data_IF_918518651454
#
_entry.id   IF_918518651454
#
_cell.length_a   1.000
_cell.length_b   1.000
_cell.length_c   1.000
_cell.angle_alpha   90.00
_cell.angle_beta   90.00
_cell.angle_gamma   90.00
#
_symmetry.space_group_name_H-M   'P 1'
#
loop_
_entity.id
_entity.type
_entity.pdbx_description
1 polymer ?
#
# COMPACT_ATOMS: atom_id res chain seq x y z
N UNK A 1 13.62 -11.52 -8.85
CA UNK A 1 13.21 -11.21 -7.58
C UNK A 1 14.59 -10.24 -7.29
N UNK A 2 16.14 -11.15 -7.11
CA UNK A 2 17.03 -10.58 -6.51
C UNK A 2 17.68 -9.85 -7.31
N UNK A 3 17.17 -9.81 -8.99
CA UNK A 3 17.93 -8.35 -9.58
C UNK A 3 17.03 -7.08 -9.33
N UNK A 4 15.96 -6.78 -8.79
CA UNK A 4 15.60 -6.01 -7.37
C UNK A 4 15.80 -5.76 -6.31
N UNK A 5 16.72 -6.70 -6.14
CA UNK A 5 17.04 -6.19 -4.65
C UNK A 5 17.49 -4.60 -4.16
N UNK A 6 18.49 -4.15 -5.48
CA UNK A 6 18.80 -2.62 -4.82
C UNK A 6 18.22 -1.80 -4.82
N UNK A 7 17.05 -1.90 -5.17
CA UNK A 7 15.51 -0.82 -5.64
C UNK A 7 14.79 -0.76 -3.97
N UNK A 8 14.46 -2.55 -4.22
CA UNK A 8 14.09 -2.95 -3.06
C UNK A 8 14.70 -2.21 -1.55
N UNK A 9 16.01 -2.70 -1.43
CA UNK A 9 16.99 -1.69 -0.46
C UNK A 9 16.45 -0.46 0.04
N UNK A 10 16.71 0.52 -1.41
CA UNK A 10 16.03 1.54 -1.33
C UNK A 10 14.96 1.83 -0.67
N UNK A 11 14.11 1.53 -1.00
CA UNK A 11 12.38 1.65 -0.34
C UNK A 11 12.87 0.79 1.06
N UNK A 12 13.75 0.44 1.77
CA UNK A 12 13.72 -0.42 2.99
C UNK A 12 13.37 -1.78 3.41
N UNK A 13 13.76 -2.18 2.22
CA UNK A 13 13.15 -3.63 2.14
C UNK A 13 14.26 -4.55 1.62
N UNK A 14 15.59 -5.12 2.34
CA UNK A 14 16.50 -5.50 2.17
C UNK A 14 15.93 -6.91 2.18
N UNK A 15 16.83 -7.36 1.46
CA UNK A 15 16.48 -8.88 0.54
C UNK A 15 17.99 -9.39 0.25
N UNK A 16 18.70 -10.91 0.81
CA UNK A 16 19.37 -11.32 0.30
C UNK A 16 19.64 -12.86 -0.06
N UNK A 17 20.26 -13.26 -0.83
CA UNK A 17 20.50 -14.98 -1.07
C UNK A 17 20.91 -15.32 0.17
N UNK A 18 20.21 -16.55 0.47
CA UNK A 18 20.69 -17.79 1.75
C UNK A 18 20.27 -19.30 1.19
N UNK A 19 20.55 -19.19 0.05
CA UNK A 19 21.28 -20.96 -0.17
C UNK A 19 20.24 -21.51 -0.87
N UNK A 20 20.17 -22.14 -1.54
CA UNK A 20 19.34 -23.43 -1.91
C UNK A 20 17.98 -23.09 -2.09
N UNK A 21 17.55 -21.70 -2.81
CA UNK A 21 16.73 -20.90 -3.75
C UNK A 21 16.26 -20.08 -2.45
N UNK A 22 16.52 -20.28 -1.44
CA UNK A 22 15.83 -19.79 -0.41
C UNK A 22 16.43 -17.92 -0.02
N UNK A 23 15.72 -17.40 -0.15
CA UNK A 23 15.73 -15.14 0.17
C UNK A 23 15.41 -15.38 1.75
N UNK A 24 16.78 -14.61 2.16
CA UNK A 24 16.78 -14.05 3.44
C UNK A 24 15.89 -12.49 3.48
N UNK A 25 15.16 -12.20 4.52
CA UNK A 25 14.39 -10.65 4.35
C UNK A 25 15.15 -10.35 6.09
N UNK A 26 16.12 -9.19 5.33
CA UNK A 26 16.76 -8.48 6.63
C UNK A 26 16.42 -7.08 7.27
N UNK A 27 15.58 -6.55 6.18
CA UNK A 27 14.90 -5.19 6.61
C UNK A 27 13.69 -5.04 6.13
N UNK A 28 12.64 -4.37 6.99
CA UNK A 28 11.93 -4.31 6.29
C UNK A 28 11.08 -2.21 6.64
N UNK A 29 10.41 -1.89 5.48
CA UNK A 29 10.39 -0.44 5.79
C UNK A 29 9.84 0.19 6.93
N UNK A 30 10.10 0.43 7.34
CA UNK A 30 10.33 1.01 9.10
C UNK A 30 8.71 1.94 8.78
N UNK A 31 8.13 2.31 7.88
CA UNK A 31 6.69 2.93 8.08
C UNK A 31 5.69 1.92 8.18
N UNK A 32 5.95 1.00 8.20
CA UNK A 32 4.95 -0.56 8.33
C UNK A 32 4.86 -0.76 9.42
N UNK A 33 5.63 -0.47 10.36
CA UNK A 33 6.21 -1.26 11.70
C UNK A 33 6.37 -2.75 11.55
N UNK A 34 5.39 -3.40 12.35
CA UNK A 34 5.66 -4.74 12.78
C UNK A 34 4.98 -5.45 11.45
N UNK A 35 5.25 -6.64 10.51
CA UNK A 35 4.53 -6.73 9.32
C UNK A 35 5.09 -8.05 8.87
N UNK A 36 4.39 -8.95 8.56
CA UNK A 36 4.72 -10.60 7.66
C UNK A 36 5.30 -9.77 6.58
N UNK A 37 6.95 -10.05 6.72
CA UNK A 37 7.87 -10.14 5.73
C UNK A 37 7.02 -11.05 4.31
N UNK A 38 7.02 -12.44 4.60
CA UNK A 38 6.96 -13.42 3.93
C UNK A 38 5.68 -13.05 3.00
N UNK A 39 4.19 -13.03 3.68
CA UNK A 39 3.90 -12.40 3.41
C UNK A 39 3.43 -11.76 2.23
N UNK A 40 4.10 -10.62 2.48
CA UNK A 40 5.08 -9.39 1.87
C UNK A 40 5.51 -9.26 0.83
N UNK A 41 6.24 -10.31 0.93
CA UNK A 41 7.61 -11.06 0.05
C UNK A 41 6.44 -11.48 -1.35
N UNK A 42 5.75 -12.35 -1.14
CA UNK A 42 4.80 -13.02 -1.71
C UNK A 42 3.98 -12.20 -2.72
N UNK A 43 3.39 -11.35 -2.07
CA UNK A 43 2.12 -10.12 -2.48
C UNK A 43 3.34 -9.42 -3.47
N UNK A 44 4.17 -9.11 -3.47
CA UNK A 44 5.39 -8.42 -4.18
C UNK A 44 5.43 -9.53 -5.60
N UNK A 45 5.82 -10.39 -5.32
CA UNK A 45 6.11 -11.08 -6.31
C UNK A 45 5.26 -11.79 -7.32
N UNK A 46 3.90 -12.12 -6.51
CA UNK A 46 2.70 -11.70 -7.53
C UNK A 46 2.29 -10.97 -8.82
N UNK A 47 2.65 -9.76 -8.06
CA UNK A 47 2.24 -8.71 -8.25
C UNK A 47 2.98 -8.07 -10.14
N UNK A 48 4.56 -8.56 -9.27
CA UNK A 48 5.87 -8.63 -10.68
C UNK A 48 5.52 -9.67 -11.53
N UNK A 49 5.16 -10.83 -11.13
CA UNK A 49 4.71 -11.90 -12.13
C UNK A 49 3.51 -11.50 -12.97
N UNK A 50 2.41 -10.47 -12.47
CA UNK A 50 1.28 -10.16 -13.21
C UNK A 50 1.69 -9.13 -14.17
N UNK A 51 2.70 -8.38 -13.94
CA UNK A 51 3.13 -7.15 -15.00
C UNK A 51 3.95 -8.14 -15.80
N UNK A 52 4.56 -9.00 -15.64
CA UNK A 52 5.66 -9.54 -16.86
C UNK A 52 7.19 -8.72 -16.95
N UNK A 53 7.93 -9.54 -17.80
CA UNK A 53 9.48 -9.30 -18.17
C UNK A 53 9.36 -8.05 -18.85
N UNK A 54 8.41 -7.41 -20.04
CA UNK A 54 8.68 -6.26 -20.84
C UNK A 54 8.48 -4.85 -20.36
N UNK A 55 8.08 -4.93 -18.95
CA UNK A 55 7.76 -3.30 -18.34
C UNK A 55 9.37 -2.89 -17.60
N UNK A 56 9.15 -1.43 -17.94
CA UNK A 56 10.28 -0.61 -17.20
C UNK A 56 10.75 -1.38 -15.87
N UNK A 57 11.80 -0.54 -15.32
CA UNK A 57 12.30 -0.78 -13.83
C UNK A 57 11.47 0.05 -13.34
N UNK A 58 10.96 1.38 -14.01
CA UNK A 58 10.39 2.18 -12.85
C UNK A 58 8.38 1.51 -12.52
N UNK A 59 8.17 0.98 -13.82
CA UNK A 59 6.88 -0.23 -13.36
C UNK A 59 7.14 -1.15 -12.64
N UNK A 60 8.15 -1.53 -12.53
CA UNK A 60 8.01 -2.45 -11.43
C UNK A 60 8.49 -1.93 -9.96
N UNK A 61 9.12 -1.03 -9.90
CA UNK A 61 8.89 -0.42 -8.44
C UNK A 61 7.73 0.17 -8.09
N UNK A 62 6.90 0.80 -8.93
CA UNK A 62 5.44 1.29 -8.65
C UNK A 62 4.59 -0.24 -8.03
N UNK A 63 5.04 -1.02 -8.98
CA UNK A 63 4.60 -2.57 -8.38
C UNK A 63 4.70 -3.25 -6.82
N UNK A 64 6.06 -2.82 -6.80
CA UNK A 64 6.70 -3.07 -5.47
C UNK A 64 5.66 -2.27 -4.20
N UNK A 65 6.17 -0.88 -5.00
CA UNK A 65 5.60 0.34 -3.91
C UNK A 65 3.77 -0.28 -3.59
N UNK A 66 3.01 -0.35 -4.64
CA UNK A 66 1.93 -0.78 -4.58
C UNK A 66 1.49 -1.95 -3.71
N UNK A 67 2.20 -3.07 -3.58
CA UNK A 67 2.19 -3.97 -2.29
C UNK A 67 2.29 -3.44 -1.05
N UNK A 68 3.51 -2.85 -1.12
CA UNK A 68 4.41 -2.21 0.50
C UNK A 68 2.91 -1.72 0.79
N UNK A 69 2.45 -0.56 0.05
CA UNK A 69 1.01 -0.02 0.58
C UNK A 69 -0.18 -0.77 1.12
N UNK A 70 -0.71 -1.59 0.35
CA UNK A 70 -1.25 -2.60 1.06
C UNK A 70 -1.00 -2.94 2.30
N UNK A 71 -0.07 -3.03 2.88
CA UNK A 71 0.64 -3.67 4.09
C UNK A 71 0.39 -3.18 4.91
N UNK A 72 0.48 -1.82 4.69
CA UNK A 72 0.77 -0.99 5.48
C UNK A 72 -0.37 0.12 5.75
N UNK A 73 -1.60 -0.62 5.07
CA UNK A 73 -2.92 0.28 5.12
C UNK A 73 -3.62 -0.18 6.77
N UNK A 74 -4.33 0.63 6.87
CA UNK A 74 -5.38 0.64 7.90
C UNK A 74 -6.75 -0.54 7.09
N UNK A 75 -6.81 -2.03 7.69
CA UNK A 75 -7.35 -2.61 7.20
C UNK A 75 -8.99 -2.63 8.26
N UNK A 76 -10.02 -3.29 7.49
CA UNK A 76 -11.17 -3.31 8.61
C UNK A 76 -11.15 -4.10 9.54
N UNK A 77 -11.91 -3.84 10.43
CA UNK A 77 -11.53 -4.38 11.86
C UNK A 77 -10.88 -3.50 13.17
N UNK A 78 -10.00 -2.93 12.43
CA UNK A 78 -8.88 -2.40 13.19
C UNK A 78 -9.76 -1.07 13.84
N UNK A 79 -9.91 -0.81 15.66
CA UNK A 79 -10.36 0.04 16.01
C UNK A 79 -9.69 1.56 16.24
N UNK A 80 -10.27 2.08 15.52
CA UNK A 80 -9.67 3.73 15.60
C UNK A 80 -10.12 4.74 16.82
N UNK A 81 -9.18 5.43 17.56
CA UNK A 81 -9.99 6.70 18.17
C UNK A 81 -9.75 8.06 17.23
N UNK A 82 -10.73 8.82 17.99
CA UNK A 82 -11.07 9.87 17.10
C UNK A 82 -9.77 10.97 16.78
N UNK A 83 -8.87 10.65 17.42
CA UNK A 83 -7.66 11.44 16.98
C UNK A 83 -6.47 10.98 16.23
N UNK A 84 -6.75 9.22 15.94
CA UNK A 84 -6.11 8.69 14.97
C UNK A 84 -6.64 8.97 13.77
N UNK A 85 -8.19 8.94 13.67
CA UNK A 85 -9.12 9.60 12.39
C UNK A 85 -8.70 10.76 11.97
N UNK A 86 -8.88 11.99 12.88
CA UNK A 86 -8.22 13.03 12.35
C UNK A 86 -6.91 13.21 11.65
N UNK A 87 -6.19 12.54 12.36
CA UNK A 87 -4.44 12.55 11.99
C UNK A 87 -4.81 11.85 10.61
N UNK A 88 -5.11 10.83 10.50
CA UNK A 88 -5.25 10.10 8.83
C UNK A 88 -5.95 10.89 7.81
N UNK A 89 -7.21 12.04 8.05
CA UNK A 89 -7.92 12.84 7.50
C UNK A 89 -6.99 14.03 7.27
N UNK A 90 -5.98 14.28 7.98
CA UNK A 90 -4.76 15.35 7.79
C UNK A 90 -3.73 14.92 6.63
N UNK A 91 -3.24 13.85 7.04
CA UNK A 91 -2.01 12.95 6.22
C UNK A 91 -2.80 12.59 4.39
N UNK A 92 -4.40 12.64 4.32
CA UNK A 92 -5.45 12.37 2.89
C UNK A 92 -5.42 13.96 2.53
N UNK A 93 -5.17 15.40 3.46
CA UNK A 93 -5.44 16.50 2.72
C UNK A 93 -3.58 16.56 1.95
N UNK A 94 -2.76 16.59 2.70
CA UNK A 94 -1.66 16.67 1.67
C UNK A 94 -0.93 16.04 1.19
N UNK A 95 -1.50 15.09 0.73
CA UNK A 95 -1.26 13.60 0.20
C UNK A 95 -1.75 13.53 -1.61
N UNK A 96 -1.00 14.34 -2.21
CA UNK A 96 -1.82 13.93 -3.75
C UNK A 96 -2.19 12.84 -4.07
N UNK A 97 -3.54 13.34 -4.66
CA UNK A 97 -3.97 11.90 -5.57
C UNK A 97 -4.25 11.31 -4.32
N UNK A 98 -5.27 11.55 -3.23
CA UNK A 98 -5.49 11.06 -1.53
C UNK A 98 -7.02 10.12 -2.47
N UNK A 99 -7.96 10.98 -2.97
CA UNK A 99 -8.84 10.36 -3.31
C UNK A 99 -9.00 9.10 -4.55
N UNK A 100 -8.31 8.25 -4.55
CA UNK A 100 -8.09 7.18 -5.30
C UNK A 100 -6.87 6.48 -4.92
N UNK A 101 -7.77 5.02 -3.99
CA UNK A 101 -6.30 4.36 -3.94
C UNK A 101 -5.15 3.47 -5.27
N UNK A 102 -4.58 2.96 -4.69
CA UNK A 102 -3.14 2.51 -6.11
C UNK A 102 -4.11 1.03 -7.09
N UNK A 103 -5.25 1.01 -6.61
CA UNK A 103 -5.96 0.20 -7.58
C UNK A 103 -7.56 0.73 -8.48
N UNK A 104 -7.23 1.96 -7.88
CA UNK A 104 -8.09 2.92 -8.87
C UNK A 104 -9.72 3.02 -8.20
N UNK A 105 -9.96 2.79 -6.97
CA UNK A 105 -11.46 3.19 -6.24
C UNK A 105 -11.37 4.14 -5.54
N UNK A 106 -12.33 4.43 -5.18
CA UNK A 106 -12.70 6.03 -4.46
C UNK A 106 -11.78 5.76 -3.24
N UNK A 107 -11.65 6.28 -2.38
CA UNK A 107 -11.05 6.12 -0.95
C UNK A 107 -11.88 7.00 -0.32
N UNK A 108 -12.73 8.08 0.03
CA UNK A 108 -13.84 8.54 0.33
C UNK A 108 -14.91 8.90 -0.85
N UNK A 109 -15.96 8.94 0.32
CA UNK A 109 -17.33 9.70 -0.94
C UNK A 109 -18.11 11.12 -0.23
N UNK A 110 -18.50 12.08 -0.62
CA UNK A 110 -19.26 13.13 -0.24
C UNK A 110 -20.50 13.15 -0.07
N UNK A 111 -21.59 13.21 0.65
CA UNK A 111 -22.63 13.72 1.32
C UNK A 111 -23.13 14.65 1.76
N UNK A 112 -23.96 15.76 0.54
CA UNK A 112 -24.24 16.95 1.35
C UNK A 112 -25.41 16.91 2.23
N UNK A 113 -25.31 18.28 2.81
CA UNK A 113 -26.62 17.28 3.70
C UNK A 113 -28.23 17.44 2.46
N UNK A 114 -28.03 18.45 1.91
CA UNK A 114 -29.39 18.04 0.54
C UNK A 114 -29.16 16.75 -0.04
N UNK A 115 -28.19 16.07 -0.16
CA UNK A 115 -28.22 14.58 -0.93
C UNK A 115 -28.64 13.73 0.80
N UNK A 116 -28.33 14.12 1.86
CA UNK A 116 -29.01 13.44 2.88
C UNK A 116 -30.01 13.56 2.83
N UNK A 117 -30.91 15.13 3.03
CA UNK A 117 -32.58 15.28 3.10
C UNK A 117 -32.97 14.55 1.79
N UNK A 118 -32.52 14.66 0.59
CA UNK A 118 -33.76 13.59 -0.17
C UNK A 118 -33.12 12.24 0.01
N UNK A 119 -32.34 11.98 0.40
CA UNK A 119 -33.09 10.34 0.90
C UNK A 119 -33.95 9.92 1.97
N UNK A 120 -34.19 10.97 2.79
CA UNK A 120 -35.51 11.04 3.75
C UNK A 120 -36.74 11.76 3.20
N UNK A 121 -37.00 11.62 1.71
CA UNK A 121 -37.81 12.33 1.49
C UNK A 121 -38.09 14.09 1.52
N UNK A 122 -36.86 14.68 2.03
CA UNK A 122 -37.01 16.20 2.35
C UNK A 122 -36.39 16.67 1.29
N UNK A 123 -37.02 18.57 0.74
CA UNK A 123 -36.72 19.36 -0.40
C UNK A 123 -35.58 20.54 0.47
#
# INVERSE_FOLDING_TARGET
LLELAPEMERLGLGIEPFGGGAVAVRETPALLGPVDAAAMLRDILDELDDLGDSHSVQARIEAVLSRVACHGSIRSGRRMQPDEMNALLREMEVTPHSGQCNHGRPTYVELKLADIERLFGRT
#
